data_IF_416796493310
#
_entry.id   IF_416796493310
#
_cell.length_a   1.000
_cell.length_b   1.000
_cell.length_c   1.000
_cell.angle_alpha   90.00
_cell.angle_beta   90.00
_cell.angle_gamma   90.00
#
_symmetry.space_group_name_H-M   'P 1'
#
loop_
_entity.id
_entity.type
_entity.pdbx_description
1 polymer ?
#
# COMPACT_ATOMS: atom_id res chain seq x y z
N UNK A 1 31.91 17.15 -28.45
CA UNK A 1 32.20 15.92 -27.85
C UNK A 1 31.76 15.74 -26.01
N UNK A 2 32.90 17.24 -25.51
CA UNK A 2 32.81 17.49 -23.68
C UNK A 2 31.24 17.41 -23.36
N UNK A 3 30.58 18.31 -24.34
CA UNK A 3 29.44 18.81 -23.72
C UNK A 3 28.49 17.98 -23.45
N UNK A 4 28.21 16.90 -24.17
CA UNK A 4 27.63 15.87 -24.10
C UNK A 4 27.81 14.67 -22.79
N UNK A 5 28.97 14.51 -22.59
CA UNK A 5 29.35 13.58 -21.63
C UNK A 5 29.08 14.43 -20.24
N UNK A 6 29.47 15.94 -19.86
CA UNK A 6 29.10 16.52 -19.08
C UNK A 6 27.59 16.31 -18.08
N UNK A 7 26.57 16.05 -19.40
CA UNK A 7 24.89 16.09 -19.39
C UNK A 7 24.72 14.46 -18.81
N UNK A 8 25.09 13.43 -19.34
CA UNK A 8 25.15 12.40 -19.19
C UNK A 8 25.71 11.96 -18.17
N UNK A 9 27.15 12.63 -17.41
CA UNK A 9 27.18 12.81 -15.81
C UNK A 9 26.51 12.71 -14.79
N UNK A 10 25.55 14.15 -15.48
CA UNK A 10 24.69 14.73 -14.48
C UNK A 10 23.30 13.43 -14.25
N UNK A 11 22.93 13.30 -15.79
CA UNK A 11 21.60 12.58 -15.36
C UNK A 11 22.01 10.97 -14.71
N UNK A 12 23.29 10.48 -14.52
CA UNK A 12 23.66 9.66 -13.78
C UNK A 12 23.97 9.41 -12.53
N UNK A 13 23.84 10.37 -12.11
CA UNK A 13 24.44 10.79 -10.72
C UNK A 13 22.72 11.01 -10.31
N UNK A 14 21.81 12.34 -11.09
CA UNK A 14 20.50 11.89 -10.36
C UNK A 14 19.58 10.32 -10.29
N UNK A 15 19.88 9.50 -11.65
CA UNK A 15 19.79 8.32 -11.14
C UNK A 15 20.01 7.67 -10.26
N UNK A 16 21.66 7.23 -9.63
CA UNK A 16 22.38 6.96 -7.87
C UNK A 16 21.24 7.57 -7.11
N UNK A 17 20.94 8.92 -6.89
CA UNK A 17 20.44 9.85 -6.10
C UNK A 17 18.85 8.89 -5.69
N UNK A 18 18.34 8.79 -6.42
CA UNK A 18 16.91 7.96 -6.67
C UNK A 18 16.97 6.70 -6.72
N UNK A 19 17.72 5.88 -5.78
CA UNK A 19 17.71 4.80 -5.82
C UNK A 19 17.31 4.75 -4.09
N UNK A 20 16.28 4.29 -4.05
CA UNK A 20 15.77 3.94 -2.70
C UNK A 20 16.42 2.80 -1.80
N UNK A 21 16.89 3.56 -0.59
CA UNK A 21 17.07 1.54 0.18
C UNK A 21 15.54 0.83 0.20
N UNK A 22 15.98 -0.31 -0.42
CA UNK A 22 15.25 -1.56 -0.28
C UNK A 22 15.60 -2.50 0.02
N UNK A 23 15.62 -1.80 1.60
CA UNK A 23 15.32 -2.79 2.93
C UNK A 23 14.07 -3.43 2.94
N UNK A 24 14.44 -4.42 2.45
CA UNK A 24 13.16 -5.60 2.28
C UNK A 24 12.59 -6.25 4.01
N UNK A 25 11.62 -4.99 5.04
CA UNK A 25 11.60 -5.85 6.21
C UNK A 25 11.02 -7.22 5.54
N UNK A 26 11.33 -8.19 6.26
CA UNK A 26 10.43 -9.79 5.87
C UNK A 26 9.14 -9.21 6.68
N UNK A 27 8.52 -10.27 6.31
CA UNK A 27 6.68 -9.90 6.30
C UNK A 27 6.33 -10.40 7.33
N UNK A 28 6.88 -10.89 8.37
CA UNK A 28 6.59 -11.27 9.94
C UNK A 28 6.92 -10.16 10.88
N UNK A 29 7.85 -9.32 10.38
CA UNK A 29 8.68 -8.31 10.95
C UNK A 29 7.38 -7.11 10.61
N UNK A 30 6.72 -6.87 9.81
CA UNK A 30 5.05 -5.91 9.79
C UNK A 30 4.41 -5.40 10.95
N UNK A 31 4.14 -7.33 11.47
CA UNK A 31 3.28 -6.77 12.23
C UNK A 31 3.69 -6.31 14.03
N UNK A 32 5.17 -5.98 13.93
CA UNK A 32 5.63 -5.73 14.95
C UNK A 32 5.29 -3.85 15.41
N UNK A 33 5.21 -3.57 14.41
CA UNK A 33 5.19 -2.24 13.80
C UNK A 33 3.73 -1.61 13.35
N UNK A 34 2.40 -2.89 13.36
CA UNK A 34 1.24 -2.34 12.47
C UNK A 34 0.53 -2.08 13.93
N UNK A 35 0.37 -0.78 14.53
CA UNK A 35 -0.29 -1.22 15.93
C UNK A 35 -2.02 -1.07 15.42
N UNK A 36 -2.63 -1.66 16.40
CA UNK A 36 -4.44 -2.00 16.06
C UNK A 36 -4.88 -0.42 15.44
N UNK A 37 -4.47 0.64 15.92
CA UNK A 37 -4.81 1.98 15.54
C UNK A 37 -4.35 2.07 13.91
N UNK A 38 -3.62 1.55 13.07
CA UNK A 38 -3.02 1.95 12.05
C UNK A 38 -4.35 1.05 10.84
N UNK A 39 -5.02 -0.04 11.52
CA UNK A 39 -5.82 -0.92 11.16
C UNK A 39 -6.57 0.26 9.86
N UNK A 40 -6.71 -0.14 8.73
CA UNK A 40 -7.46 0.67 7.65
C UNK A 40 -8.84 0.88 7.97
N UNK A 41 -9.19 -0.44 8.59
CA UNK A 41 -11.03 -0.33 8.79
C UNK A 41 -11.10 -0.48 11.01
N UNK A 42 -10.55 0.81 11.46
CA UNK A 42 -10.88 1.10 12.79
C UNK A 42 -11.95 -0.03 13.48
N UNK A 43 -13.05 0.10 13.23
CA UNK A 43 -14.25 -0.63 13.73
C UNK A 43 -14.63 -1.37 12.54
N UNK A 44 -14.69 -2.83 12.78
CA UNK A 44 -15.17 -3.90 11.83
C UNK A 44 -16.82 -3.91 11.96
N UNK A 45 -16.63 -3.45 13.24
CA UNK A 45 -18.61 -3.65 13.31
C UNK A 45 -19.43 -2.47 12.67
N UNK A 46 -18.96 -1.31 12.89
CA UNK A 46 -19.52 -0.57 12.16
C UNK A 46 -19.23 -0.32 10.09
N UNK A 47 -17.89 -0.61 9.71
CA UNK A 47 -17.84 -1.43 8.36
C UNK A 47 -18.93 -2.18 7.76
N UNK A 48 -18.82 -3.52 8.67
CA UNK A 48 -19.63 -4.28 8.41
C UNK A 48 -21.27 -3.83 8.06
N UNK A 49 -21.84 -2.90 9.09
CA UNK A 49 -23.06 -2.48 8.61
C UNK A 49 -22.96 -1.60 7.45
N UNK A 50 -22.15 -0.52 7.22
CA UNK A 50 -22.31 0.18 5.80
C UNK A 50 -22.00 -0.98 4.55
N UNK A 51 -21.29 -1.61 4.70
CA UNK A 51 -21.03 -2.15 3.97
C UNK A 51 -22.74 -3.12 3.33
N UNK A 52 -23.37 -3.70 4.56
CA UNK A 52 -24.95 -4.02 4.11
C UNK A 52 -25.76 -2.92 3.80
N UNK A 53 -25.59 -2.07 4.04
CA UNK A 53 -26.64 -1.29 3.88
C UNK A 53 -25.98 -0.65 2.63
N UNK A 54 -25.02 -0.57 1.77
CA UNK A 54 -24.54 0.20 0.81
C UNK A 54 -24.65 -1.33 -0.81
N UNK A 55 -24.61 -2.39 -0.52
CA UNK A 55 -24.50 -3.81 -1.22
C UNK A 55 -26.69 -3.45 -1.78
N UNK A 56 -27.12 -3.39 -0.32
CA UNK A 56 -28.79 -3.13 -0.07
C UNK A 56 -29.37 -2.07 -1.23
N UNK A 57 -28.50 -1.13 -1.31
CA UNK A 57 -28.99 0.01 -1.77
C UNK A 57 -28.38 0.00 -3.25
N UNK A 58 -27.08 -0.16 -3.78
CA UNK A 58 -26.72 -1.01 -4.81
C UNK A 58 -27.14 -2.12 -5.23
N UNK A 59 -27.69 -3.19 -4.97
CA UNK A 59 -28.14 -4.25 -5.52
C UNK A 59 -26.98 -4.61 -5.93
N UNK A 60 -25.63 -4.83 -5.43
CA UNK A 60 -24.56 -5.84 -5.91
C UNK A 60 -24.17 -6.37 -4.95
N UNK A 61 -23.94 -7.69 -5.37
CA UNK A 61 -23.12 -9.17 -4.49
C UNK A 61 -21.97 -9.00 -4.36
N UNK A 62 -20.81 -8.75 -3.43
CA UNK A 62 -19.49 -8.83 -3.70
C UNK A 62 -18.90 -7.78 -2.69
N UNK A 63 -18.49 -8.02 -1.31
CA UNK A 63 -17.55 -7.44 -0.27
C UNK A 63 -16.82 -6.67 -0.63
N UNK A 64 -16.25 -5.32 -0.23
CA UNK A 64 -15.27 -4.08 -0.66
C UNK A 64 -13.95 -4.88 0.16
N UNK A 65 -13.70 -6.06 0.40
CA UNK A 65 -13.14 -7.18 0.85
C UNK A 65 -11.50 -6.93 -0.19
N UNK A 66 -11.14 -5.77 -0.27
CA UNK A 66 -9.32 -5.62 -0.25
C UNK A 66 -8.86 -5.20 0.99
N UNK A 67 -9.06 -5.41 2.45
CA UNK A 67 -8.78 -5.12 3.51
C UNK A 67 -7.66 -5.37 3.83
N UNK A 68 -6.44 -4.47 4.57
CA UNK A 68 -5.13 -4.68 4.71
C UNK A 68 -4.87 -6.05 5.18
N UNK A 69 -3.81 -6.66 4.85
CA UNK A 69 -2.87 -6.82 6.15
C UNK A 69 -2.87 -8.41 6.61
N UNK A 70 -4.21 -9.44 5.52
CA UNK A 70 -4.62 -10.47 6.24
C UNK A 70 -4.48 -11.11 4.71
N UNK A 71 -4.87 -12.75 4.77
CA UNK A 71 -4.12 -13.13 3.77
C UNK A 71 -5.52 -13.59 2.51
N UNK A 72 -6.29 -12.62 1.95
CA UNK A 72 -6.90 -12.14 1.26
C UNK A 72 -7.43 -13.36 0.32
N UNK A 73 -8.68 -13.93 1.15
CA UNK A 73 -9.14 -14.51 0.62
C UNK A 73 -10.53 -14.41 1.04
N UNK A 74 -11.77 -13.54 -0.34
CA UNK A 74 -12.87 -13.81 -0.11
C UNK A 74 -13.43 -15.77 -0.14
#
# INVERSE_FOLDING_TARGET
MIRYGKSVLVYLIWAALLSGCIAGVPPWERDLLAEKKMQLIPDPAENEMDEKIYFSKEGTSGGQGIGGGGCGCN
#
